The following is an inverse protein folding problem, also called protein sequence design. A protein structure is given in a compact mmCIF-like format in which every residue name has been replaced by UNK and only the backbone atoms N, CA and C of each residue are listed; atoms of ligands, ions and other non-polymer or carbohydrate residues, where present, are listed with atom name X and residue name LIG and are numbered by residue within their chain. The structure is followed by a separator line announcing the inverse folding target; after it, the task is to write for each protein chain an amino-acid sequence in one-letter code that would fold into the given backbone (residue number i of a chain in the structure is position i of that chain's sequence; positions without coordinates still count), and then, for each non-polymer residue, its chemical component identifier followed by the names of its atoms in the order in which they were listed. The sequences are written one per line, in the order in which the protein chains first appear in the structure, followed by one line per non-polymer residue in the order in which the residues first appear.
data_IF_191029447278
#
_entry.id   IF_191029447278
#
_cell.length_a   1.000
_cell.length_b   1.000
_cell.length_c   1.000
_cell.angle_alpha   90.00
_cell.angle_beta   90.00
_cell.angle_gamma   90.00
#
_symmetry.space_group_name_H-M   'P 1'
#
loop_
_entity.id
_entity.type
_entity.pdbx_description
1 polymer ?
#
# COMPACT_ATOMS: atom_id res chain seq x y z
N UNK A 1 -19.85 -18.90 17.87
CA UNK A 1 -18.48 -16.98 17.71
C UNK A 1 -17.88 -17.94 17.05
N UNK A 2 -18.24 -18.24 15.97
CA UNK A 2 -16.79 -18.26 14.53
C UNK A 2 -16.79 -16.84 14.00
N UNK A 3 -15.34 -16.79 14.41
CA UNK A 3 -14.84 -15.06 14.84
C UNK A 3 -14.23 -15.28 12.91
N UNK A 4 -14.93 -14.01 12.59
CA UNK A 4 -14.64 -13.61 11.26
C UNK A 4 -12.67 -13.75 10.53
N UNK A 5 -12.21 -15.13 11.05
CA UNK A 5 -10.84 -15.17 10.53
C UNK A 5 -10.98 -15.06 9.22
N UNK A 6 -11.75 -15.79 7.96
CA UNK A 6 -11.64 -15.37 5.99
C UNK A 6 -11.49 -13.72 6.20
N UNK A 7 -12.30 -13.79 6.71
CA UNK A 7 -12.33 -12.16 6.57
C UNK A 7 -11.02 -11.55 7.06
N UNK A 8 -11.04 -11.36 8.25
CA UNK A 8 -9.44 -10.65 8.56
C UNK A 8 -8.53 -11.29 8.05
N UNK A 9 -8.08 -12.69 7.48
CA UNK A 9 -7.24 -12.82 6.68
C UNK A 9 -7.32 -12.49 5.12
N UNK A 10 -8.33 -12.28 4.76
CA UNK A 10 -8.47 -11.52 3.53
C UNK A 10 -8.03 -10.02 3.45
N UNK A 11 -8.90 -9.43 4.46
CA UNK A 11 -7.97 -7.76 4.83
C UNK A 11 -6.81 -7.48 4.85
N UNK A 12 -6.19 -8.33 5.26
CA UNK A 12 -4.31 -8.72 5.41
C UNK A 12 -3.56 -8.70 4.30
N UNK A 13 -4.35 -9.64 3.43
CA UNK A 13 -3.86 -10.08 2.19
C UNK A 13 -3.82 -9.23 1.03
N UNK A 14 -5.53 -8.42 1.04
CA UNK A 14 -5.35 -7.16 0.51
C UNK A 14 -4.48 -5.93 0.95
N UNK A 15 -4.43 -5.63 2.16
CA UNK A 15 -3.57 -4.66 2.30
C UNK A 15 -1.83 -4.62 2.12
N UNK A 16 -1.61 -6.12 2.24
CA UNK A 16 -0.47 -6.60 1.55
C UNK A 16 0.16 -6.34 -0.24
N UNK A 17 -0.99 -6.68 -0.57
CA UNK A 17 -0.54 -6.47 -2.13
C UNK A 17 -1.32 -4.51 -2.17
N UNK A 18 -2.04 -4.09 -1.34
CA UNK A 18 -1.88 -2.45 -1.92
C UNK A 18 -0.55 -1.82 -1.23
N UNK A 19 -0.05 -2.08 0.09
CA UNK A 19 1.20 -1.58 -0.14
C UNK A 19 2.26 -2.41 -0.81
N UNK A 20 2.21 -3.38 -1.20
CA UNK A 20 3.59 -3.53 -2.66
C UNK A 20 2.91 -2.61 -4.17
N UNK A 21 1.64 -2.82 -4.75
CA UNK A 21 1.29 -1.31 -5.39
C UNK A 21 2.35 -0.27 -4.98
N UNK A 22 2.28 0.40 -3.47
CA UNK A 22 2.37 1.58 -3.67
C UNK A 22 3.84 1.66 -3.36
N UNK A 23 4.51 0.55 -3.10
CA UNK A 23 5.73 0.49 -3.28
C UNK A 23 6.17 0.59 -4.29
N UNK A 24 5.77 -0.01 -5.43
CA UNK A 24 6.14 0.43 -7.02
C UNK A 24 6.12 1.45 -7.59
N UNK A 25 4.72 2.29 -7.04
CA UNK A 25 4.61 3.56 -7.15
C UNK A 25 5.27 4.58 -6.83
N UNK A 26 5.66 4.19 -5.28
CA UNK A 26 6.92 5.52 -4.91
C UNK A 26 8.05 5.26 -5.47
N UNK A 27 8.85 3.93 -5.73
CA UNK A 27 9.88 3.68 -6.33
C UNK A 27 9.70 4.33 -7.69
N UNK A 28 8.50 4.79 -8.40
CA UNK A 28 8.96 4.93 -9.87
C UNK A 28 8.60 6.67 -9.26
N UNK A 29 8.32 7.32 -8.78
CA UNK A 29 8.44 8.26 -8.24
C UNK A 29 9.99 8.96 -7.98
N UNK A 30 10.84 8.09 -7.44
CA UNK A 30 12.14 7.89 -6.67
C UNK A 30 13.07 8.45 -8.09
N UNK A 31 12.19 6.90 -8.77
CA UNK A 31 13.72 7.02 -9.86
C UNK A 31 13.06 8.35 -11.13
N UNK A 32 11.91 9.20 -10.75
CA UNK A 32 11.58 9.79 -12.19
C UNK A 32 12.30 11.27 -11.20
N UNK A 33 12.22 11.36 -10.08
CA UNK A 33 12.55 12.48 -9.60
C UNK A 33 14.03 13.74 -9.76
N UNK A 34 14.17 13.22 -11.00
CA UNK A 34 15.59 13.96 -11.63
C UNK A 34 15.25 14.33 -13.07
N UNK A 35 13.67 14.02 -13.21
CA UNK A 35 13.08 13.94 -14.48
C UNK A 35 12.19 15.36 -14.63
N UNK A 36 12.39 15.99 -15.83
CA UNK A 36 11.75 17.17 -15.63
C UNK A 36 10.40 16.90 -16.11
N UNK A 37 9.56 17.94 -15.47
CA UNK A 37 8.18 17.68 -15.72
C UNK A 37 7.65 16.70 -15.09
N UNK A 38 8.16 15.80 -14.86
CA UNK A 38 7.26 14.26 -13.83
C UNK A 38 6.36 14.96 -13.20
N UNK A 39 5.26 14.33 -12.74
CA UNK A 39 4.02 14.22 -12.01
C UNK A 39 3.81 13.18 -10.57
N UNK A 40 4.35 13.16 -9.14
CA UNK A 40 4.20 12.11 -8.29
C UNK A 40 2.69 11.77 -8.11
N UNK A 41 2.33 10.31 -8.04
CA UNK A 41 1.63 9.77 -8.18
C UNK A 41 1.59 9.28 -6.47
N UNK A 42 0.68 8.86 -6.01
CA UNK A 42 0.66 7.78 -4.89
C UNK A 42 -1.49 7.46 -4.43
N UNK A 43 -0.92 6.07 -3.88
CA UNK A 43 -2.48 5.70 -3.65
C UNK A 43 -2.80 6.44 -2.18
N UNK A 44 -3.99 6.83 -2.14
CA UNK A 44 -5.07 6.66 -0.97
C UNK A 44 -5.07 4.89 -0.39
N UNK A 45 -4.23 4.39 0.45
CA UNK A 45 -4.60 3.67 1.34
C UNK A 45 -5.78 3.12 2.69
N UNK A 46 -6.24 3.82 2.65
CA UNK A 46 -6.75 3.95 3.65
C UNK A 46 -8.71 4.14 2.96
N UNK A 47 -8.65 5.14 1.71
CA UNK A 47 -9.77 4.84 0.72
C UNK A 47 -10.20 3.32 0.00
N UNK A 48 -8.86 3.07 -0.34
CA UNK A 48 -8.40 1.72 -1.01
C UNK A 48 -8.88 0.53 0.16
N UNK A 49 -8.10 0.67 1.21
CA UNK A 49 -8.84 -0.38 2.31
C UNK A 49 -10.42 -0.23 2.63
N UNK A 50 -10.61 0.58 2.86
CA UNK A 50 -12.03 1.04 2.94
C UNK A 50 -12.61 0.70 2.19
N UNK A 51 -12.60 0.79 0.85
CA UNK A 51 -13.60 0.20 -0.49
C UNK A 51 -13.19 -1.30 -0.43
N UNK A 52 -12.23 -2.08 -0.12
CA UNK A 52 -12.03 -3.69 0.19
C UNK A 52 -12.69 -4.51 1.91
N UNK A 53 -12.96 -3.56 2.05
CA UNK A 53 -13.59 -3.71 3.68
C UNK A 53 -14.91 -3.19 3.36
N UNK A 54 -15.62 -2.58 2.89
CA UNK A 54 -17.03 -1.65 2.99
C UNK A 54 -17.56 -2.66 1.51
N UNK A 55 -17.27 -3.20 0.23
CA UNK A 55 -17.80 -3.79 -1.07
C UNK A 55 -17.37 -5.39 -0.49
N UNK A 56 -18.59 -5.80 0.13
CA UNK A 56 -18.24 -7.85 0.16
C UNK A 56 -19.11 -7.92 -0.87
N UNK A 57 -17.78 -7.74 -2.22
CA UNK A 57 -17.73 -8.90 -3.25
C UNK A 57 -17.27 -8.60 -4.71
N UNK A 58 -16.97 -7.51 -5.09
CA UNK A 58 -16.33 -6.81 -6.29
C UNK A 58 -14.30 -6.84 -6.01
N UNK A 59 -14.25 -7.92 -7.20
CA UNK A 59 -12.61 -8.20 -7.16
C UNK A 59 -12.36 -6.65 -7.33
N UNK A 60 -11.11 -5.97 -6.48
CA UNK A 60 -10.31 -5.02 -7.08
C UNK A 60 -9.70 -5.18 -8.66
N UNK A 61 -10.58 -5.37 -9.53
CA UNK A 61 -10.55 -5.05 -10.87
C UNK A 61 -10.11 -3.84 -11.61
N UNK A 62 -11.14 -2.80 -10.93
CA UNK A 62 -10.44 -1.23 -10.78
C UNK A 62 -9.71 -1.12 -10.45
N UNK A 63 -8.24 -0.54 -10.46
CA UNK A 63 -6.76 -0.39 -10.04
C UNK A 63 -7.10 0.22 -8.82
N UNK A 64 -6.30 0.43 -7.67
CA UNK A 64 -6.20 1.33 -6.35
C UNK A 64 -6.29 2.72 -7.41
N UNK A 65 -7.42 4.00 -6.99
CA UNK A 65 -7.41 4.93 -7.27
C UNK A 65 -5.72 5.92 -7.61
N UNK A 66 -5.10 5.89 -8.59
CA UNK A 66 -4.28 6.77 -8.47
C UNK A 66 -3.99 8.04 -8.33
N UNK A 67 -4.05 8.67 -7.06
CA UNK A 67 -4.77 10.22 -6.75
C UNK A 67 -2.99 10.65 -7.16
N UNK A 68 -2.83 11.82 -7.81
CA UNK A 68 -1.86 12.87 -8.40
C UNK A 68 -1.80 13.33 -6.86
N UNK A 69 -0.64 13.91 -6.72
CA UNK A 69 -0.13 14.29 -5.51
C UNK A 69 -0.09 16.14 -5.41
N UNK A 70 -0.55 16.49 -4.49
CA UNK A 70 -0.13 18.28 -4.52
C UNK A 70 0.72 18.30 -4.10
N UNK A 71 2.24 19.39 -4.53
CA UNK A 71 3.36 19.42 -3.82
C UNK A 71 3.25 20.26 -3.17
N UNK A 72 4.21 20.66 -2.29
CA UNK A 72 4.33 21.43 -1.41
C UNK A 72 5.58 22.53 -1.59
N UNK A 73 5.52 22.18 -2.90
CA UNK A 73 7.38 22.90 -3.24
C UNK A 73 7.63 22.34 -4.63
N UNK A 74 6.54 23.57 -5.45
CA UNK A 74 7.19 23.48 -6.56
C UNK A 74 8.55 23.76 -7.34
N UNK A 75 9.11 22.77 -7.98
CA UNK A 75 10.41 22.58 -8.26
C UNK A 75 10.66 23.68 -9.58
N UNK A 76 11.66 24.10 -9.77
CA UNK A 76 11.54 25.49 -10.78
C UNK A 76 11.61 24.92 -12.43
N UNK A 77 11.41 23.20 -12.23
CA UNK A 77 11.50 22.41 -13.83
C UNK A 77 10.34 22.04 -13.92
N UNK A 78 9.12 22.29 -13.20
CA UNK A 78 7.95 22.06 -13.27
C UNK A 78 7.70 20.13 -12.53
N UNK A 79 8.84 20.11 -12.32
CA UNK A 79 8.71 18.48 -11.14
C UNK A 79 7.78 18.59 -9.93
N UNK A 80 7.03 17.68 -9.33
CA UNK A 80 6.47 17.84 -8.90
C UNK A 80 6.66 16.67 -7.36
N UNK A 81 7.88 15.88 -8.02
CA UNK A 81 8.43 14.64 -6.61
C UNK A 81 9.11 15.91 -5.88
N UNK A 82 9.20 15.51 -4.53
CA UNK A 82 9.99 15.70 -3.66
C UNK A 82 10.63 14.68 -2.94
N UNK A 83 12.43 14.97 -3.26
CA UNK A 83 13.25 13.71 -3.66
C UNK A 83 12.77 12.75 -1.52
N UNK A 84 13.13 14.08 -0.85
CA UNK A 84 13.13 13.63 0.49
C UNK A 84 11.80 13.03 1.32
N UNK A 85 10.58 13.66 0.82
CA UNK A 85 9.40 13.23 0.97
C UNK A 85 9.06 11.77 0.57
N UNK A 86 8.93 11.75 -0.79
CA UNK A 86 8.85 10.40 -1.66
C UNK A 86 9.97 9.20 -1.01
N UNK A 87 11.25 9.61 -0.57
CA UNK A 87 12.00 8.74 0.24
C UNK A 87 11.51 8.35 1.66
N UNK A 88 11.19 9.15 2.67
CA UNK A 88 10.25 9.52 3.55
C UNK A 88 9.12 7.99 3.42
N UNK A 89 8.00 8.15 2.44
CA UNK A 89 6.98 7.62 2.06
C UNK A 89 7.32 6.43 2.10
N UNK A 90 8.59 5.87 1.24
CA UNK A 90 8.90 4.86 0.80
C UNK A 90 9.47 3.74 1.80
N UNK A 91 10.12 4.56 2.93
CA UNK A 91 10.81 3.83 4.10
C UNK A 91 9.71 3.26 5.13
N UNK A 92 8.91 4.12 5.28
CA UNK A 92 7.25 4.24 6.09
C UNK A 92 6.44 2.71 5.25
N UNK A 93 5.97 2.79 4.31
CA UNK A 93 5.79 1.76 3.33
C UNK A 93 6.36 0.35 3.62
N UNK A 94 7.87 0.67 3.59
CA UNK A 94 8.36 -0.54 3.61
C UNK A 94 8.50 -1.53 4.88
N UNK A 95 8.40 -0.25 6.21
CA UNK A 95 8.20 -0.46 7.50
C UNK A 95 7.11 -1.61 7.83
N UNK A 96 5.49 -0.80 7.52
CA UNK A 96 4.41 -1.40 7.38
C UNK A 96 4.10 -2.38 6.57
N UNK A 97 5.02 -2.49 5.28
CA UNK A 97 4.62 -4.10 4.68
C UNK A 97 5.18 -5.13 5.56
N UNK A 98 6.52 -4.91 5.98
CA UNK A 98 7.15 -5.78 6.84
C UNK A 98 6.51 -6.41 7.98
N UNK A 99 5.77 -5.42 8.65
CA UNK A 99 4.78 -5.35 9.54
C UNK A 99 3.90 -6.64 9.69
N UNK A 100 3.26 -6.00 7.86
CA UNK A 100 2.05 -6.88 7.95
C UNK A 100 2.79 -8.12 7.56
N UNK A 101 3.41 -8.67 6.89
CA UNK A 101 3.97 -9.53 6.29
C UNK A 101 4.08 -10.68 7.99
N UNK A 102 4.80 -9.93 8.89
CA UNK A 102 5.14 -10.57 9.78
C UNK A 102 3.60 -11.26 10.79
N UNK A 103 2.51 -10.36 10.77
CA UNK A 103 1.38 -10.89 11.12
C UNK A 103 0.79 -11.87 10.34
N UNK A 104 0.82 -11.98 9.15
CA UNK A 104 0.15 -12.65 8.26
C UNK A 104 0.63 -14.22 8.67
N UNK A 105 2.33 -13.53 8.86
CA UNK A 105 2.91 -15.19 9.30
C UNK A 105 2.75 -15.63 10.00
N UNK A 106 2.61 -14.99 12.11
CA UNK A 106 1.95 -15.19 12.76
C UNK A 106 0.67 -15.99 12.95
N UNK A 107 -0.13 -15.53 11.90
CA UNK A 107 -1.22 -16.27 11.90
C UNK A 107 -1.34 -17.47 11.12
N UNK A 108 -0.48 -17.51 10.12
CA UNK A 108 -0.23 -18.79 9.18
C UNK A 108 0.04 -20.13 10.39
N UNK A 109 1.18 -19.36 11.18
CA UNK A 109 1.86 -20.40 12.35
C UNK A 109 0.58 -20.70 13.67
N UNK A 110 -0.21 -19.73 13.56
CA UNK A 110 -1.04 -20.10 14.64
C UNK A 110 -1.81 -21.36 14.19
N UNK A 111 -2.41 -21.27 12.93
CA UNK A 111 -3.50 -22.38 12.01
C UNK A 111 -2.31 -23.44 12.26
N UNK A 112 -1.14 -23.52 11.56
CA UNK A 112 -0.49 -24.86 11.61
C UNK A 112 -0.83 -25.66 12.88
N UNK A 113 -0.24 -24.70 14.04
CA UNK A 113 -0.36 -25.60 15.12
C UNK A 113 -1.91 -26.09 15.63
N UNK A 114 -2.73 -25.38 15.06
CA UNK A 114 -4.25 -25.80 15.81
C UNK A 114 -4.68 -26.99 14.81
N UNK A 115 -4.42 -27.61 13.96
CA UNK A 115 -4.75 -28.24 12.54
C UNK A 115 -3.69 -29.58 13.08
N UNK A 116 -2.19 -29.12 13.46
CA UNK A 116 -1.25 -30.73 14.15
C UNK A 116 -1.69 -31.09 15.18
N UNK A 117 -2.09 -30.30 16.52
CA UNK A 117 -2.66 -30.55 17.89
C UNK A 117 -3.48 -31.36 17.73
#
# INVERSE_FOLDING_TARGET
MAIHFDKVLGLHAEALKLRGERTKILASNLANASTPGYQARDIDFSASLARALGEAGEPLGGGAELLYRVPHHRSQDGNTVELGVEQAAFAQNAADFHVSLTFVQMKLRSLSKVIEG
#
